data_IF_784454175355
#
_entry.id   IF_784454175355
#
_cell.length_a   1.000
_cell.length_b   1.000
_cell.length_c   1.000
_cell.angle_alpha   90.00
_cell.angle_beta   90.00
_cell.angle_gamma   90.00
#
_symmetry.space_group_name_H-M   'P 1'
#
loop_
_entity.id
_entity.type
_entity.pdbx_description
1 polymer ?
#
# COMPACT_ATOMS: atom_id res chain seq x y z
N UNK A 1 10.53 5.53 46.58
CA UNK A 1 11.24 6.76 46.05
C UNK A 1 12.03 5.76 44.83
N UNK A 2 12.36 4.45 44.40
CA UNK A 2 12.73 4.12 43.45
C UNK A 2 12.30 4.11 41.57
N UNK A 3 11.06 4.07 42.30
CA UNK A 3 10.80 4.00 40.85
C UNK A 3 10.36 5.39 40.27
N UNK A 4 10.71 6.66 41.05
CA UNK A 4 10.96 7.71 40.63
C UNK A 4 12.16 7.98 39.77
N UNK A 5 12.90 7.33 41.00
CA UNK A 5 14.39 7.73 40.06
C UNK A 5 14.88 6.79 38.59
N UNK A 6 14.32 5.44 38.42
CA UNK A 6 14.22 5.00 37.19
C UNK A 6 13.13 5.91 36.02
N UNK A 7 12.15 6.43 36.43
CA UNK A 7 11.58 7.18 35.69
C UNK A 7 12.03 8.86 34.97
N UNK A 8 12.95 8.89 35.75
CA UNK A 8 13.72 10.27 36.00
C UNK A 8 14.93 10.11 35.10
N UNK A 9 15.61 8.85 34.88
CA UNK A 9 16.50 8.27 34.40
C UNK A 9 16.14 7.96 32.53
N UNK A 10 14.86 7.18 32.83
CA UNK A 10 14.38 6.77 31.45
C UNK A 10 14.26 8.48 30.77
N UNK A 11 13.57 9.22 31.29
CA UNK A 11 13.07 10.46 30.69
C UNK A 11 14.76 11.59 30.28
N UNK A 12 16.00 11.10 31.03
CA UNK A 12 17.38 11.93 30.82
C UNK A 12 17.84 10.97 29.85
N UNK A 13 17.76 10.05 29.12
CA UNK A 13 18.61 8.94 28.18
C UNK A 13 17.16 9.67 27.08
N UNK A 14 16.00 9.81 27.16
CA UNK A 14 15.03 10.00 26.16
C UNK A 14 15.42 11.57 25.60
N UNK A 15 16.00 12.75 26.51
CA UNK A 15 16.01 14.18 26.30
C UNK A 15 17.85 13.94 25.29
N UNK A 16 18.32 13.09 26.17
CA UNK A 16 19.79 13.24 25.23
C UNK A 16 19.89 12.63 23.78
N UNK A 17 19.25 11.56 23.62
CA UNK A 17 18.82 11.17 22.37
C UNK A 17 18.04 11.89 21.16
N UNK A 18 17.14 12.55 22.15
CA UNK A 18 16.49 14.02 21.02
C UNK A 18 17.31 14.79 20.91
N UNK A 19 17.99 15.18 21.40
CA UNK A 19 18.93 16.49 21.55
C UNK A 19 20.18 16.31 19.87
N UNK A 20 20.50 14.50 19.95
CA UNK A 20 21.58 14.01 19.68
C UNK A 20 20.99 14.08 17.83
N UNK A 21 19.69 13.41 17.37
CA UNK A 21 18.72 13.25 16.78
C UNK A 21 18.37 14.93 16.07
N UNK A 22 18.41 16.00 17.14
CA UNK A 22 18.18 17.42 16.81
C UNK A 22 19.67 18.55 15.76
N UNK A 23 20.54 17.41 16.58
CA UNK A 23 21.93 18.36 16.05
C UNK A 23 22.20 17.40 14.60
N UNK A 24 21.88 16.25 14.46
CA UNK A 24 21.77 15.42 13.02
C UNK A 24 21.25 16.37 12.59
N UNK A 25 19.68 16.15 12.60
CA UNK A 25 18.88 17.20 11.46
C UNK A 25 19.27 18.97 11.42
N UNK A 26 19.78 19.46 12.45
CA UNK A 26 20.43 20.71 12.17
C UNK A 26 21.74 20.72 11.17
N UNK A 27 22.44 19.36 11.11
CA UNK A 27 23.19 19.36 10.32
C UNK A 27 23.27 19.11 8.74
N UNK A 28 21.85 17.95 8.84
CA UNK A 28 21.35 17.88 7.15
C UNK A 28 20.52 18.70 6.74
N UNK A 29 19.62 19.47 7.05
CA UNK A 29 19.07 20.33 6.46
C UNK A 29 19.24 21.69 5.84
N UNK A 30 20.39 21.83 5.63
CA UNK A 30 21.79 22.86 4.81
C UNK A 30 21.73 22.25 3.61
N UNK A 31 21.26 20.82 3.17
CA UNK A 31 22.11 20.18 2.09
C UNK A 31 21.08 19.99 1.20
N UNK A 32 19.36 20.58 2.09
CA UNK A 32 18.20 20.16 1.09
C UNK A 32 17.69 21.53 1.19
N UNK A 33 16.98 21.32 -0.28
CA UNK A 33 15.68 22.15 -0.66
C UNK A 33 14.74 22.78 0.56
N UNK A 34 14.53 24.01 0.92
CA UNK A 34 13.53 24.85 1.78
C UNK A 34 12.17 24.41 1.62
N UNK A 35 12.00 23.95 0.16
CA UNK A 35 10.27 23.99 0.00
C UNK A 35 10.21 22.16 0.51
N UNK A 36 11.20 21.40 -0.15
CA UNK A 36 10.86 20.17 0.26
C UNK A 36 10.93 19.85 1.96
N UNK A 37 11.84 20.34 2.66
CA UNK A 37 11.66 20.11 4.21
C UNK A 37 10.48 20.64 4.99
N UNK A 38 10.06 22.16 3.94
CA UNK A 38 8.68 22.60 4.91
C UNK A 38 7.24 21.59 3.96
N UNK A 39 7.39 21.00 3.17
CA UNK A 39 6.62 19.76 2.47
C UNK A 39 6.37 18.68 3.66
N UNK A 40 8.00 18.08 3.69
CA UNK A 40 7.89 17.32 4.60
C UNK A 40 7.47 17.25 5.91
N UNK A 41 7.87 18.36 6.55
CA UNK A 41 7.32 18.88 8.36
C UNK A 41 5.75 18.96 8.25
N UNK A 42 4.98 19.27 6.89
CA UNK A 42 3.48 19.52 7.07
C UNK A 42 3.07 17.85 6.82
N UNK A 43 3.79 17.29 6.24
CA UNK A 43 3.15 15.55 6.17
C UNK A 43 3.38 15.16 7.55
N UNK A 44 4.55 15.47 7.99
CA UNK A 44 4.69 14.42 9.47
C UNK A 44 3.72 14.70 10.46
N UNK A 45 3.57 16.33 10.52
CA UNK A 45 2.83 17.34 11.45
C UNK A 45 1.06 16.59 11.04
N UNK A 46 0.96 16.43 9.91
CA UNK A 46 -0.72 16.36 9.63
C UNK A 46 -1.15 14.90 9.97
N UNK A 47 -0.01 13.87 9.81
CA UNK A 47 -0.16 12.48 9.38
C UNK A 47 0.13 11.67 10.55
N UNK A 48 1.34 12.62 11.26
CA UNK A 48 1.40 11.40 12.92
C UNK A 48 1.95 10.31 12.35
N UNK A 49 3.01 10.39 10.98
CA UNK A 49 2.98 8.62 10.62
C UNK A 49 4.46 9.01 9.33
N UNK A 50 5.35 8.24 8.86
CA UNK A 50 6.42 8.32 8.05
C UNK A 50 5.82 9.12 6.80
N UNK A 51 6.96 10.45 6.85
CA UNK A 51 6.37 11.62 5.46
C UNK A 51 7.22 10.21 4.10
N UNK A 52 7.93 9.91 4.33
CA UNK A 52 8.94 9.25 2.88
C UNK A 52 8.13 7.60 3.17
N UNK A 53 7.82 7.59 1.97
CA UNK A 53 7.79 5.36 1.82
C UNK A 53 8.19 4.92 0.78
N UNK A 54 8.59 3.63 0.79
CA UNK A 54 8.40 2.83 -0.34
C UNK A 54 7.24 2.54 -1.56
N UNK A 55 7.78 2.60 -2.67
CA UNK A 55 7.03 2.30 -3.85
C UNK A 55 7.90 0.17 -4.08
N UNK A 56 6.71 -0.07 -3.85
CA UNK A 56 6.97 -1.72 -4.86
C UNK A 56 6.11 -1.93 -5.56
N UNK A 57 6.73 -2.13 -6.72
CA UNK A 57 6.15 -2.70 -7.78
C UNK A 57 5.22 -1.15 -8.24
N UNK A 58 4.25 -1.18 -8.15
CA UNK A 58 3.38 0.29 -8.47
C UNK A 58 2.61 0.91 -7.30
N UNK A 59 2.50 0.19 -6.15
CA UNK A 59 1.93 -0.09 -4.90
C UNK A 59 2.70 1.16 -3.94
N UNK A 60 2.11 2.45 -3.03
CA UNK A 60 2.48 3.50 -2.33
C UNK A 60 2.09 2.88 -0.91
N UNK A 61 3.45 2.17 -0.54
CA UNK A 61 3.46 1.59 1.01
C UNK A 61 3.07 2.73 1.96
N UNK A 62 2.27 4.21 1.80
CA UNK A 62 2.34 4.80 3.11
C UNK A 62 0.51 4.85 2.16
N UNK A 63 -0.39 4.45 2.11
CA UNK A 63 -1.18 4.41 1.17
C UNK A 63 -2.45 3.32 0.83
N UNK A 64 -1.46 2.86 0.19
CA UNK A 64 -1.99 1.00 -0.57
C UNK A 64 -2.65 1.10 -1.82
N UNK A 65 -2.39 2.90 -2.32
CA UNK A 65 -2.71 2.78 -4.07
C UNK A 65 -1.81 2.60 -4.51
N UNK A 66 -1.88 1.96 -5.82
CA UNK A 66 -1.90 1.59 -7.33
C UNK A 66 -1.30 2.72 -7.64
N UNK A 67 -0.28 3.07 -7.91
CA UNK A 67 0.20 4.44 -8.85
C UNK A 67 0.23 3.79 -10.07
N UNK A 68 -0.20 4.77 -11.02
CA UNK A 68 0.12 4.64 -12.90
C UNK A 68 1.61 4.45 -12.72
N UNK A 69 1.72 3.34 -14.01
CA UNK A 69 2.80 2.87 -13.90
C UNK A 69 4.33 4.05 -14.68
N UNK A 70 3.51 4.93 -15.77
CA UNK A 70 4.50 5.97 -15.58
C UNK A 70 5.07 7.02 -14.62
N UNK A 71 4.19 6.65 -13.75
CA UNK A 71 4.64 7.75 -12.28
C UNK A 71 5.12 6.57 -11.51
N UNK A 72 5.21 5.58 -11.52
CA UNK A 72 5.91 4.82 -10.22
C UNK A 72 7.48 4.17 -11.55
N UNK A 73 7.14 4.61 -12.90
CA UNK A 73 8.45 4.73 -13.46
C UNK A 73 9.78 5.83 -12.83
N UNK A 74 8.62 6.73 -13.11
CA UNK A 74 9.77 8.26 -12.54
C UNK A 74 10.00 8.26 -11.10
N UNK A 75 9.44 7.32 -10.29
CA UNK A 75 9.98 7.05 -8.74
C UNK A 75 11.27 6.24 -9.25
N UNK A 76 11.08 5.09 -9.85
CA UNK A 76 11.73 4.08 -9.67
C UNK A 76 13.08 4.93 -11.13
N UNK A 77 13.38 6.07 -11.63
CA UNK A 77 14.55 6.78 -12.14
C UNK A 77 15.08 7.67 -11.18
N UNK A 78 14.71 7.91 -10.02
CA UNK A 78 15.04 8.26 -9.00
C UNK A 78 15.98 9.48 -8.92
N UNK A 79 15.03 10.52 -10.36
CA UNK A 79 16.18 11.67 -10.55
C UNK A 79 15.59 13.03 -10.07
N UNK A 80 14.40 13.29 -9.10
CA UNK A 80 13.70 14.30 -8.53
C UNK A 80 13.03 13.98 -7.47
N UNK A 81 12.68 14.91 -6.23
CA UNK A 81 11.94 13.97 -5.19
C UNK A 81 10.27 14.20 -5.86
N UNK A 82 9.87 13.02 -5.52
CA UNK A 82 8.44 12.85 -5.84
C UNK A 82 7.69 12.46 -4.92
N UNK A 83 6.07 13.19 -5.42
CA UNK A 83 5.56 13.19 -3.47
C UNK A 83 4.08 12.20 -4.17
N UNK A 84 3.86 11.49 -3.95
CA UNK A 84 2.57 10.39 -4.03
C UNK A 84 0.84 11.14 -4.38
N UNK A 85 0.15 11.37 -5.44
CA UNK A 85 -0.65 12.10 -5.86
C UNK A 85 -1.72 11.67 -4.62
N UNK A 86 -1.75 10.50 -4.31
CA UNK A 86 -3.04 10.45 -3.31
C UNK A 86 -2.54 10.60 -1.66
N UNK A 87 -1.57 10.45 -1.42
CA UNK A 87 -0.81 10.52 0.07
C UNK A 87 0.32 11.70 0.55
N UNK A 88 -0.02 12.38 -0.57
CA UNK A 88 2.01 13.34 -0.42
C UNK A 88 2.48 13.24 0.14
N UNK A 89 3.23 11.80 0.76
CA UNK A 89 4.29 11.46 1.07
C UNK A 89 5.42 11.33 -0.22
N UNK A 90 6.12 11.72 0.09
CA UNK A 90 7.86 11.55 -0.57
C UNK A 90 7.83 9.97 -0.63
N UNK A 91 8.18 9.70 -1.92
CA UNK A 91 8.36 8.35 -2.83
C UNK A 91 9.87 8.01 -3.05
N UNK A 92 10.05 6.82 -2.38
CA UNK A 92 11.34 6.58 -3.27
C UNK A 92 11.16 4.49 -3.61
N UNK A 93 11.74 4.48 -4.31
CA UNK A 93 11.53 2.79 -5.07
C UNK A 93 11.92 2.16 -4.35
N UNK A 94 11.31 0.83 -3.65
CA UNK A 94 12.24 -0.04 -3.06
C UNK A 94 12.69 -1.34 -3.93
N UNK A 95 13.37 -1.96 -4.38
CA UNK A 95 13.71 -2.96 -5.55
C UNK A 95 13.20 -4.01 -4.90
N UNK A 96 12.24 -5.32 -5.35
CA UNK A 96 11.82 -6.17 -4.60
C UNK A 96 12.65 -7.51 -5.52
N UNK A 97 13.24 -8.18 -4.54
CA UNK A 97 13.89 -9.15 -4.72
C UNK A 97 12.96 -10.21 -5.52
N UNK A 98 13.37 -10.74 -6.70
CA UNK A 98 12.25 -11.76 -7.05
C UNK A 98 11.80 -13.29 -6.47
N UNK A 99 12.45 -13.62 -5.34
CA UNK A 99 12.12 -14.15 -4.39
C UNK A 99 11.09 -13.95 -3.07
N UNK A 100 10.66 -12.39 -3.10
CA UNK A 100 9.50 -12.06 -2.44
C UNK A 100 7.96 -12.32 -2.57
N UNK A 101 7.33 -13.42 -2.74
CA UNK A 101 5.96 -13.40 -3.24
C UNK A 101 5.04 -12.19 -2.49
N UNK A 102 4.65 -11.38 -3.91
CA UNK A 102 4.05 -9.76 -3.52
C UNK A 102 2.31 -10.75 -3.22
N UNK A 103 2.01 -10.92 -2.32
CA UNK A 103 0.87 -10.57 -1.71
C UNK A 103 -0.26 -9.94 -2.42
N UNK A 104 -0.77 -10.21 -3.34
CA UNK A 104 -2.13 -9.30 -3.84
C UNK A 104 -2.77 -10.98 -4.71
N UNK A 105 -3.20 -12.06 -4.29
CA UNK A 105 -3.58 -13.26 -5.29
C UNK A 105 -5.34 -12.84 -5.75
N UNK A 106 -5.30 -12.60 -6.56
CA UNK A 106 -7.20 -12.62 -6.99
C UNK A 106 -8.03 -13.62 -6.37
N UNK A 107 -7.49 -14.71 -5.73
CA UNK A 107 -7.98 -15.76 -5.67
C UNK A 107 -8.57 -14.97 -3.87
N UNK A 108 -7.91 -14.50 -2.91
CA UNK A 108 -8.31 -14.01 -1.68
C UNK A 108 -9.77 -12.91 -1.96
N UNK A 109 -9.89 -12.62 -2.89
CA UNK A 109 -10.44 -10.87 -3.43
C UNK A 109 -11.56 -12.15 -3.09
N UNK A 110 -12.36 -12.46 -1.81
CA UNK A 110 -13.49 -13.28 -1.56
C UNK A 110 -14.93 -12.89 -2.53
N UNK A 111 -15.46 -14.09 -3.38
CA UNK A 111 -16.43 -13.87 -4.19
C UNK A 111 -17.62 -13.83 -3.20
N UNK A 112 -18.18 -12.94 -3.98
CA UNK A 112 -20.05 -12.73 -3.03
C UNK A 112 -20.96 -13.65 -3.34
N UNK A 113 -20.42 -14.72 -3.35
CA UNK A 113 -21.76 -15.87 -3.68
C UNK A 113 -21.55 -16.98 -2.23
N UNK A 114 -20.96 -16.71 -1.50
CA UNK A 114 -21.14 -17.62 -0.01
C UNK A 114 -22.40 -16.88 0.60
N UNK A 115 -22.71 -16.67 0.41
CA UNK A 115 -24.75 -16.21 0.85
C UNK A 115 -25.93 -16.78 0.06
N UNK A 116 -25.61 -18.38 -0.52
CA UNK A 116 -26.72 -18.57 -0.20
C UNK A 116 -27.27 -19.67 0.90
N UNK A 117 -28.40 -19.38 1.31
CA UNK A 117 -28.89 -19.65 2.43
C UNK A 117 -28.94 -20.91 2.87
N UNK A 118 -28.76 -21.96 3.87
CA UNK A 118 -28.97 -22.91 4.47
C UNK A 118 -30.23 -23.46 4.55
N UNK A 119 -30.79 -23.31 3.60
CA UNK A 119 -32.78 -23.79 4.00
C UNK A 119 -33.06 -24.88 2.51
N UNK A 120 -32.56 -26.51 3.05
CA UNK A 120 -32.70 -27.30 1.78
C UNK A 120 -34.22 -28.13 2.53
N UNK A 121 -34.88 -27.82 1.18
CA UNK A 121 -36.61 -28.68 1.26
C UNK A 121 -36.35 -29.44 0.16
N UNK A 122 -36.89 -30.49 0.09
CA UNK A 122 -37.04 -31.67 -0.76
C UNK A 122 -38.29 -31.51 -1.64
N UNK A 123 -38.31 -32.02 -2.76
CA UNK A 123 -39.47 -32.94 -3.37
C UNK A 123 -38.73 -33.71 -4.82
N UNK A 124 -39.25 -34.54 -5.10
CA UNK A 124 -38.79 -35.56 -6.37
C UNK A 124 -39.80 -35.03 -7.70
N UNK A 125 -39.36 -34.93 -8.87
CA UNK A 125 -40.45 -35.63 -9.99
C UNK A 125 -39.49 -35.87 -11.00
N UNK A 126 -39.76 -37.32 -11.56
CA UNK A 126 -39.29 -38.02 -12.83
C UNK A 126 -40.22 -38.02 -13.99
N UNK A 127 -39.66 -38.22 -15.31
CA UNK A 127 -40.07 -38.24 -16.21
C UNK A 127 -41.13 -37.60 -17.30
N UNK A 128 -41.58 -37.39 -18.51
CA UNK A 128 -40.77 -38.05 -19.56
C UNK A 128 -40.46 -36.77 -20.57
N UNK A 129 -40.20 -37.10 -22.24
CA UNK A 129 -39.00 -37.52 -22.60
C UNK A 129 -38.93 -37.12 -23.91
N UNK A 130 -37.73 -37.48 -25.36
CA UNK A 130 -38.15 -37.53 -26.33
C UNK A 130 -38.38 -36.22 -27.30
N UNK A 131 -37.40 -35.59 -28.55
CA UNK A 131 -37.12 -36.29 -29.50
C UNK A 131 -36.21 -34.79 -30.12
N UNK A 132 -35.34 -35.65 -31.43
CA UNK A 132 -34.24 -34.81 -32.09
C UNK A 132 -34.93 -33.88 -32.65
N UNK A 133 -33.64 -32.83 -32.98
CA UNK A 133 -33.33 -32.47 -34.42
C UNK A 133 -32.03 -31.44 -34.97
N UNK A 134 -31.24 -31.69 -35.62
CA UNK A 134 -30.26 -30.99 -36.48
C UNK A 134 -31.07 -29.66 -36.81
N UNK A 135 -30.02 -28.51 -37.12
CA UNK A 135 -28.90 -28.20 -37.90
C UNK A 135 -28.03 -26.60 -37.94
N UNK A 136 -26.77 -26.88 -37.72
CA UNK A 136 -26.16 -25.90 -39.13
C UNK A 136 -25.37 -24.71 -37.68
N UNK A 137 -24.39 -24.02 -38.07
CA UNK A 137 -23.48 -23.16 -38.26
C UNK A 137 -24.56 -22.13 -39.13
N UNK A 138 -23.93 -20.85 -38.71
CA UNK A 138 -24.01 -19.55 -39.59
C UNK A 138 -22.79 -18.45 -39.05
N UNK A 139 -21.87 -18.75 -39.89
CA UNK A 139 -20.82 -18.17 -40.40
C UNK A 139 -21.02 -16.38 -40.75
N UNK A 140 -20.32 -16.00 -40.31
CA UNK A 140 -20.30 -14.38 -40.97
C UNK A 140 -19.05 -13.61 -40.84
N UNK A 141 -18.56 -13.79 -42.09
CA UNK A 141 -17.59 -12.94 -42.37
C UNK A 141 -17.83 -11.18 -43.17
N UNK A 142 -16.94 -10.24 -42.75
CA UNK A 142 -17.08 -9.04 -43.95
C UNK A 142 -18.30 -8.40 -42.71
#
# INVERSE_FOLDING_TARGET
>A
DAGKASLEAMVSGLKQELEELKKQEEEIIPGIDPEIIFKFERIIRNKQSKGIVAVKGNVCDGCHMILPAQFANEVRQGKDIVFCPYCSRILFYQEQDEDEEIYFDMSEAGSLVDLEDEDTFDEELEEEDEDQDEVKELDYED
#
